data_IF_871232736975
#
_entry.id   IF_871232736975
#
_cell.length_a   1.000
_cell.length_b   1.000
_cell.length_c   1.000
_cell.angle_alpha   90.00
_cell.angle_beta   90.00
_cell.angle_gamma   90.00
#
_symmetry.space_group_name_H-M   'P 1'
#
loop_
_entity.id
_entity.type
_entity.pdbx_description
1 polymer ?
#
# COMPACT_ATOMS: atom_id res chain seq x y z
N UNK A 1 -17.53 15.26 -18.74
CA UNK A 1 -17.10 14.77 -17.75
C UNK A 1 -16.24 13.98 -18.02
N UNK A 2 -15.93 13.75 -19.58
CA UNK A 2 -14.93 12.57 -20.30
C UNK A 2 -13.75 13.51 -20.38
N UNK A 3 -13.94 14.71 -20.15
CA UNK A 3 -12.24 15.23 -20.03
C UNK A 3 -11.45 15.35 -19.29
N UNK A 4 -11.85 15.63 -17.92
CA UNK A 4 -11.41 15.29 -16.44
C UNK A 4 -10.90 13.75 -16.35
N UNK A 5 -11.78 12.40 -16.60
CA UNK A 5 -11.24 11.15 -16.65
C UNK A 5 -9.73 10.81 -17.41
N UNK A 6 -9.80 11.48 -18.38
CA UNK A 6 -8.37 11.30 -19.42
C UNK A 6 -7.32 11.50 -18.87
N UNK A 7 -7.02 12.92 -18.20
CA UNK A 7 -6.04 13.08 -17.33
C UNK A 7 -5.49 12.45 -16.19
N UNK A 8 -6.53 11.55 -15.12
CA UNK A 8 -6.55 10.90 -14.12
C UNK A 8 -6.09 9.34 -14.49
N UNK A 9 -6.73 8.49 -15.58
CA UNK A 9 -6.45 7.54 -16.15
C UNK A 9 -5.64 7.40 -16.88
N UNK A 10 -5.15 8.53 -17.44
CA UNK A 10 -3.75 8.76 -18.16
C UNK A 10 -2.67 8.37 -16.99
N UNK A 11 -2.39 9.29 -15.75
CA UNK A 11 -1.50 8.21 -14.99
C UNK A 11 -1.67 7.14 -14.13
N UNK A 12 -2.19 6.61 -14.62
CA UNK A 12 -2.07 4.71 -14.41
C UNK A 12 -2.14 3.98 -16.09
N UNK A 13 -1.56 4.64 -17.46
CA UNK A 13 -1.12 3.80 -18.39
C UNK A 13 0.75 4.63 -18.21
N UNK A 14 0.88 3.20 -18.43
CA UNK A 14 2.40 3.37 -18.22
C UNK A 14 3.29 4.08 -19.64
N UNK A 15 4.19 4.57 -19.75
CA UNK A 15 4.57 5.48 -20.69
C UNK A 15 5.55 4.43 -21.97
N UNK A 16 5.72 3.27 -21.63
CA UNK A 16 6.68 2.33 -22.30
C UNK A 16 5.75 0.80 -22.87
N UNK A 17 5.89 0.53 -23.71
CA UNK A 17 4.69 -0.63 -24.28
C UNK A 17 5.05 -2.37 -23.82
N UNK A 18 6.31 -1.88 -23.64
CA UNK A 18 7.37 -3.05 -23.35
C UNK A 18 7.77 -3.14 -21.77
N UNK A 19 7.96 -4.17 -21.05
CA UNK A 19 8.99 -4.26 -19.53
C UNK A 19 10.09 -3.84 -20.10
N UNK A 20 10.57 -2.63 -19.39
CA UNK A 20 11.79 -1.68 -19.19
C UNK A 20 12.82 -2.86 -19.08
N UNK A 21 13.91 -2.58 -19.99
CA UNK A 21 14.90 -3.65 -19.46
C UNK A 21 15.60 -3.60 -17.96
N UNK A 22 15.92 -4.36 -17.46
CA UNK A 22 16.54 -4.74 -15.93
C UNK A 22 17.73 -3.93 -15.70
N UNK A 23 17.94 -3.07 -15.36
CA UNK A 23 19.44 -2.49 -15.16
C UNK A 23 19.20 -2.60 -13.25
N UNK A 24 20.80 -2.49 -13.21
CA UNK A 24 21.02 -2.62 -11.18
C UNK A 24 20.85 -1.10 -11.15
N UNK A 25 20.55 -0.23 -11.51
CA UNK A 25 20.29 0.95 -10.56
C UNK A 25 18.61 1.19 -10.64
N UNK A 26 18.19 0.93 -11.52
CA UNK A 26 16.51 0.25 -11.08
C UNK A 26 16.46 -0.34 -10.49
N UNK A 27 16.77 -1.75 -10.27
CA UNK A 27 16.80 -2.70 -8.86
C UNK A 27 16.73 -2.26 -7.52
N UNK A 28 18.03 -0.80 -7.47
CA UNK A 28 18.58 0.18 -6.19
C UNK A 28 16.75 0.62 -6.04
N UNK A 29 16.45 1.69 -6.78
CA UNK A 29 15.52 2.19 -6.95
C UNK A 29 14.39 1.76 -6.34
N UNK A 30 14.37 0.76 -6.83
CA UNK A 30 12.78 -0.25 -6.43
C UNK A 30 13.04 -0.58 -4.94
N UNK A 31 14.03 -1.52 -4.62
CA UNK A 31 14.55 -1.71 -2.94
C UNK A 31 14.97 -0.80 -1.85
N UNK A 32 15.00 0.73 -2.42
CA UNK A 32 15.53 1.68 -1.56
C UNK A 32 13.64 2.14 -1.90
N UNK A 33 12.86 2.26 -2.36
CA UNK A 33 11.55 2.41 -2.13
C UNK A 33 10.58 1.30 -1.22
N UNK A 34 11.19 0.06 -1.41
CA UNK A 34 10.33 -0.91 -1.05
C UNK A 34 10.93 -0.86 0.58
N UNK A 35 12.06 -0.56 0.95
CA UNK A 35 12.63 -0.74 2.10
C UNK A 35 12.15 0.67 3.25
N UNK A 36 12.41 2.21 2.11
CA UNK A 36 11.61 2.96 2.93
C UNK A 36 9.61 2.65 3.51
N UNK A 37 9.16 2.51 2.32
CA UNK A 37 7.71 2.01 2.62
C UNK A 37 7.30 0.41 3.55
N UNK A 38 8.37 -0.03 3.64
CA UNK A 38 8.12 -1.13 4.35
C UNK A 38 8.37 -0.73 5.88
N UNK A 39 8.95 0.45 6.33
CA UNK A 39 9.17 0.83 7.72
C UNK A 39 8.15 1.05 8.86
N UNK A 40 6.66 1.13 8.20
CA UNK A 40 5.20 1.32 9.13
C UNK A 40 4.79 -0.24 9.36
N UNK A 41 5.14 -1.23 8.10
CA UNK A 41 4.79 -2.43 8.66
C UNK A 41 5.57 -3.51 9.57
N UNK A 42 7.18 -3.16 9.63
CA UNK A 42 7.83 -3.25 10.55
C UNK A 42 7.39 -2.75 12.15
N UNK A 43 7.46 -2.01 12.47
CA UNK A 43 6.85 -0.93 13.43
C UNK A 43 5.30 -2.00 14.04
N UNK A 44 3.95 -1.98 12.83
CA UNK A 44 3.04 -2.51 13.30
C UNK A 44 3.07 -4.07 13.58
N UNK A 45 3.65 -4.63 12.96
CA UNK A 45 4.54 -5.90 13.02
C UNK A 45 4.90 -6.21 14.83
N UNK A 46 6.26 -5.67 15.16
CA UNK A 46 6.26 -5.63 16.31
C UNK A 46 5.65 -5.49 17.40
N UNK A 47 4.29 -4.09 17.11
CA UNK A 47 3.22 -3.88 18.00
C UNK A 47 2.37 -5.24 18.41
N UNK A 48 2.56 -5.83 16.77
CA UNK A 48 1.61 -7.35 16.93
C UNK A 48 2.32 -8.25 17.74
N UNK A 49 3.43 -7.99 17.86
CA UNK A 49 4.21 -9.30 18.32
C UNK A 49 3.86 -9.20 20.54
N UNK A 50 3.55 -7.89 20.63
CA UNK A 50 3.91 -7.29 22.22
C UNK A 50 2.08 -7.72 22.71
N UNK A 51 1.23 -7.99 21.56
CA UNK A 51 -0.55 -8.43 21.63
C UNK A 51 -0.21 -9.84 21.70
N UNK A 52 0.09 -10.17 20.87
CA UNK A 52 -0.06 -11.64 20.78
C UNK A 52 0.95 -12.45 21.79
N UNK A 53 1.81 -12.16 22.97
CA UNK A 53 2.73 -12.62 24.11
C UNK A 53 1.84 -11.92 25.19
N UNK A 54 0.91 -10.90 24.59
CA UNK A 54 0.21 -10.62 26.51
C UNK A 54 0.77 -9.77 26.95
N UNK A 55 2.33 -8.90 26.66
CA UNK A 55 3.43 -8.28 27.19
C UNK A 55 2.16 -7.18 28.12
N UNK A 56 1.29 -6.63 27.73
CA UNK A 56 0.51 -5.68 28.49
C UNK A 56 -1.24 -6.70 28.27
N UNK A 57 -1.41 -7.13 29.35
CA UNK A 57 -3.00 -7.71 29.58
C UNK A 57 -4.01 -6.93 29.12
N UNK A 58 -4.12 -5.62 29.95
CA UNK A 58 -5.11 -4.86 29.32
C UNK A 58 -5.20 -4.68 28.45
N UNK A 59 -4.43 -4.04 27.40
CA UNK A 59 -4.20 -3.80 25.88
C UNK A 59 -4.45 -5.41 24.86
N UNK A 60 -4.14 -6.07 25.39
CA UNK A 60 -4.68 -7.69 24.50
C UNK A 60 -6.04 -7.96 24.88
N UNK A 61 -6.51 -7.79 26.31
CA UNK A 61 -8.03 -8.41 26.81
C UNK A 61 -8.93 -7.54 25.76
N UNK A 62 -8.89 -5.81 25.73
CA UNK A 62 -9.60 -4.86 24.85
C UNK A 62 -9.38 -5.66 23.23
N UNK A 63 -8.44 -5.72 22.35
CA UNK A 63 -8.11 -6.83 21.73
C UNK A 63 -9.10 -8.15 21.22
N UNK A 64 -9.11 -9.14 22.77
CA UNK A 64 -9.74 -10.48 22.56
C UNK A 64 -11.53 -10.10 22.76
N UNK A 65 -11.83 -8.93 23.79
CA UNK A 65 -12.95 -8.36 23.51
C UNK A 65 -14.00 -8.35 22.45
N UNK A 66 -13.13 -7.01 21.70
CA UNK A 66 -13.62 -6.36 20.43
C UNK A 66 -13.77 -7.83 19.53
N UNK A 67 -12.59 -8.78 19.36
CA UNK A 67 -12.74 -9.74 18.52
C UNK A 67 -13.92 -10.93 18.54
N UNK A 68 -13.88 -11.26 19.95
CA UNK A 68 -15.31 -12.16 20.40
C UNK A 68 -16.14 -11.12 20.42
N UNK A 69 -16.46 -10.00 20.40
CA UNK A 69 -17.66 -9.47 19.89
C UNK A 69 -18.47 -9.17 18.50
N UNK A 70 -17.03 -8.77 17.58
CA UNK A 70 -17.42 -9.27 15.81
C UNK A 70 -17.37 -10.48 15.49
N UNK A 71 -16.89 -11.72 16.38
CA UNK A 71 -16.95 -13.10 16.19
C UNK A 71 -18.73 -13.39 16.05
N UNK A 72 -19.18 -13.01 17.39
CA UNK A 72 -20.57 -13.13 17.84
C UNK A 72 -21.47 -13.22 16.88
N UNK A 73 -20.98 -11.64 16.27
CA UNK A 73 -21.99 -11.37 15.01
C UNK A 73 -21.96 -11.42 14.00
N UNK A 74 -20.77 -12.64 13.41
CA UNK A 74 -20.32 -13.07 12.50
C UNK A 74 -20.21 -11.96 11.03
N UNK A 75 -19.58 -10.13 11.97
CA UNK A 75 -18.89 -9.11 11.25
C UNK A 75 -17.52 -9.32 11.16
N UNK A 76 -16.81 -10.09 10.96
CA UNK A 76 -14.79 -10.15 11.03
C UNK A 76 -14.51 -8.85 9.75
N UNK A 77 -15.43 -8.88 8.42
CA UNK A 77 -15.04 -8.32 7.61
C UNK A 77 -14.95 -6.93 7.75
N UNK A 78 -16.38 -6.51 9.02
CA UNK A 78 -16.47 -5.30 8.96
C UNK A 78 -14.99 -4.48 10.50
N UNK A 79 -15.03 -5.57 10.88
CA UNK A 79 -14.14 -5.27 11.72
C UNK A 79 -12.68 -4.70 11.63
N UNK A 80 -11.99 -5.17 10.01
CA UNK A 80 -10.96 -4.66 9.36
C UNK A 80 -11.38 -3.53 8.65
N UNK A 81 -12.19 -3.09 7.86
CA UNK A 81 -12.32 -2.33 7.04
C UNK A 81 -12.96 -1.19 8.66
N UNK A 82 -13.87 -1.25 9.33
CA UNK A 82 -13.82 -0.04 10.61
C UNK A 82 -12.27 0.11 11.46
N UNK A 83 -11.57 -0.94 11.20
CA UNK A 83 -9.94 -0.76 11.52
C UNK A 83 -9.40 0.47 11.13
N UNK A 84 -9.30 -0.02 9.35
CA UNK A 84 -8.54 0.98 8.42
C UNK A 84 -9.16 2.22 8.51
N UNK A 85 -10.00 2.19 8.34
CA UNK A 85 -11.14 3.53 9.03
C UNK A 85 -10.75 4.99 10.37
N UNK A 86 -10.67 3.92 11.04
CA UNK A 86 -10.71 4.49 12.50
C UNK A 86 -8.89 4.92 12.54
N UNK A 87 -7.87 4.51 11.80
CA UNK A 87 -6.43 4.59 11.89
C UNK A 87 -6.77 5.93 11.07
N UNK A 88 -7.19 5.69 10.08
CA UNK A 88 -6.93 6.94 8.81
C UNK A 88 -7.70 7.80 9.08
N UNK A 89 -8.68 8.15 10.14
CA UNK A 89 -9.27 9.10 10.62
C UNK A 89 -8.33 9.60 12.09
N UNK A 90 -8.13 8.83 12.72
CA UNK A 90 -7.30 9.28 14.02
C UNK A 90 -6.03 9.66 13.47
N UNK A 91 -5.40 9.37 12.57
CA UNK A 91 -3.92 10.37 12.13
C UNK A 91 -4.28 11.34 11.33
N UNK A 92 -5.61 11.59 10.94
CA UNK A 92 -6.15 12.85 10.59
C UNK A 92 -6.54 14.16 11.77
N UNK A 93 -7.20 13.63 12.76
CA UNK A 93 -7.85 14.49 13.80
C UNK A 93 -6.70 14.39 14.84
N UNK A 94 -5.83 13.72 15.07
CA UNK A 94 -4.86 13.45 16.31
C UNK A 94 -3.62 14.02 15.34
N UNK A 95 -3.21 15.57 15.57
CA UNK A 95 -1.91 15.93 15.07
C UNK A 95 -0.92 15.28 16.36
N UNK A 96 -0.20 14.22 15.69
CA UNK A 96 0.89 13.98 15.76
C UNK A 96 1.58 15.07 16.59
N UNK A 97 2.17 14.82 17.48
CA UNK A 97 2.66 16.24 18.15
C UNK A 97 3.67 16.36 16.94
N UNK A 98 4.45 17.54 17.12
CA UNK A 98 5.48 18.16 15.94
C UNK A 98 6.87 17.17 15.85
N UNK A 99 6.83 16.84 17.67
CA UNK A 99 7.80 15.82 17.80
C UNK A 99 8.17 14.34 17.62
N UNK A 100 6.68 13.91 17.32
CA UNK A 100 5.94 12.66 16.78
C UNK A 100 5.81 12.80 15.42
N UNK A 101 5.60 13.62 14.54
CA UNK A 101 5.76 13.61 13.22
C UNK A 101 6.84 13.37 12.74
N UNK A 102 8.02 14.30 13.43
CA UNK A 102 9.60 14.55 13.27
C UNK A 102 10.11 13.26 13.69
N UNK A 103 9.82 12.84 14.42
CA UNK A 103 10.61 11.30 14.94
C UNK A 103 9.93 9.85 13.86
N UNK A 104 8.41 10.25 13.38
CA UNK A 104 7.77 9.24 12.06
C UNK A 104 8.92 9.86 11.05
N UNK A 105 8.69 11.10 10.67
CA UNK A 105 9.37 10.89 9.22
C UNK A 105 11.03 10.64 9.46
N UNK A 106 11.47 10.87 10.56
CA UNK A 106 12.95 10.76 11.01
C UNK A 106 13.04 9.14 10.74
N UNK A 107 12.26 8.21 11.72
CA UNK A 107 11.63 6.77 10.97
C UNK A 107 11.85 6.63 9.80
N UNK A 108 10.89 7.07 9.25
CA UNK A 108 10.49 6.72 8.07
C UNK A 108 12.23 7.46 7.16
N UNK A 109 12.70 8.38 7.34
CA UNK A 109 14.07 8.63 6.93
C UNK A 109 15.30 7.23 7.37
N UNK A 110 14.88 6.74 8.89
CA UNK A 110 15.68 6.12 9.55
C UNK A 110 15.20 4.81 9.67
N UNK A 111 14.55 4.28 9.12
CA UNK A 111 14.18 2.81 9.52
C UNK A 111 15.30 1.73 9.75
N UNK A 112 15.02 1.00 10.43
CA UNK A 112 16.46 0.48 10.83
C UNK A 112 16.87 -0.21 9.39
N UNK A 113 16.25 -1.14 8.43
CA UNK A 113 16.25 -1.60 7.63
C UNK A 113 16.96 -0.71 6.31
N UNK A 114 16.45 0.83 6.31
CA UNK A 114 16.86 1.83 5.37
C UNK A 114 18.19 2.25 5.50
N UNK A 115 18.17 2.77 6.81
CA UNK A 115 19.60 3.04 7.45
C UNK A 115 20.56 1.68 7.29
N UNK A 116 20.35 0.26 7.53
CA UNK A 116 21.27 -1.03 7.34
C UNK A 116 21.50 -0.60 6.13
N UNK A 117 20.56 -0.71 5.03
CA UNK A 117 20.55 -0.62 3.36
C UNK A 117 21.55 0.47 3.03
N UNK A 118 21.20 1.88 3.18
CA UNK A 118 22.06 3.42 2.89
C UNK A 118 23.60 2.72 3.27
N UNK A 119 23.60 2.26 4.38
CA UNK A 119 25.10 1.94 5.23
C UNK A 119 25.71 0.72 3.92
N UNK A 120 25.01 -0.10 3.81
CA UNK A 120 25.47 -1.59 2.79
C UNK A 120 25.85 -0.71 1.67
N UNK A 121 24.80 0.27 0.85
CA UNK A 121 25.09 1.50 -0.35
C UNK A 121 26.57 2.28 -0.26
N UNK A 122 26.73 2.56 1.08
CA UNK A 122 28.12 3.30 1.23
C UNK A 122 29.31 2.13 1.42
N UNK A 123 28.71 1.26 1.79
CA UNK A 123 30.45 0.65 1.67
C UNK A 123 30.64 0.04 0.12
N UNK A 124 29.32 -0.20 -0.65
CA UNK A 124 29.60 -1.18 -1.91
C UNK A 124 28.98 0.15 -2.43
N UNK A 125 29.63 1.23 -3.22
CA UNK A 125 29.76 2.32 -4.21
C UNK A 125 29.31 2.44 -5.26
N UNK A 126 30.26 0.52 -5.94
CA UNK A 126 29.43 -0.14 -7.05
C UNK A 126 28.80 -0.41 -7.49
N UNK A 127 27.89 -0.71 -6.86
CA UNK A 127 26.48 -1.26 -6.38
C UNK A 127 26.72 -2.98 -6.46
N UNK A 128 27.80 -3.39 -6.12
CA UNK A 128 28.31 -4.80 -6.46
C UNK A 128 27.27 -5.84 -5.58
N UNK A 129 26.81 -5.24 -4.26
CA UNK A 129 25.93 -5.79 -3.44
C UNK A 129 24.80 -6.34 -4.00
N UNK A 130 24.24 -5.24 -5.40
CA UNK A 130 23.02 -5.66 -5.74
C UNK A 130 23.17 -6.73 -7.03
N UNK A 131 24.10 -7.15 -7.67
CA UNK A 131 24.11 -8.04 -8.74
C UNK A 131 23.99 -9.20 -8.32
N UNK A 132 24.29 -10.07 -7.04
CA UNK A 132 23.82 -11.15 -6.88
C UNK A 132 22.24 -11.14 -6.92
N UNK A 133 21.75 -10.07 -6.60
CA UNK A 133 19.78 -9.98 -6.33
C UNK A 133 19.54 -10.07 -7.99
N UNK A 134 20.28 -9.03 -8.82
CA UNK A 134 20.53 -9.00 -10.10
C UNK A 134 20.41 -10.39 -10.74
N UNK A 135 21.44 -10.96 -10.75
CA UNK A 135 21.52 -12.05 -11.07
C UNK A 135 20.83 -13.51 -11.05
N UNK A 136 20.19 -13.21 -9.81
CA UNK A 136 19.43 -14.19 -9.34
C UNK A 136 17.26 -14.16 -9.76
N UNK A 137 17.14 -12.47 -9.71
CA UNK A 137 16.26 -12.24 -10.31
C UNK A 137 16.03 -11.73 -11.47
N UNK A 138 14.82 -12.81 -12.28
CA UNK A 138 14.04 -12.39 -13.14
C UNK A 138 13.55 -11.62 -13.50
N UNK A 139 12.71 -10.89 -14.75
CA UNK A 139 12.42 -9.76 -15.11
C UNK A 139 10.82 -9.35 -14.58
N UNK A 140 10.46 -10.72 -14.21
CA UNK A 140 8.39 -11.13 -13.21
C UNK A 140 9.05 -10.47 -12.10
N UNK A 141 9.79 -11.00 -11.38
CA UNK A 141 9.98 -10.87 -9.98
C UNK A 141 10.38 -9.58 -9.90
N UNK A 142 11.14 -8.52 -10.22
CA UNK A 142 11.53 -7.12 -10.33
C UNK A 142 10.06 -6.26 -10.62
N UNK A 143 9.22 -7.02 -11.37
CA UNK A 143 7.81 -6.01 -11.55
C UNK A 143 6.71 -6.19 -10.30
N UNK A 144 7.11 -7.49 -9.68
CA UNK A 144 6.18 -7.36 -8.67
C UNK A 144 6.77 -6.90 -7.61
N UNK A 145 8.03 -6.24 -7.24
CA UNK A 145 8.58 -6.00 -6.39
C UNK A 145 8.38 -4.34 -6.97
N UNK A 146 8.42 -3.86 -7.58
CA UNK A 146 7.93 -2.54 -8.06
C UNK A 146 6.20 -2.10 -7.97
N UNK A 147 5.44 -3.34 -7.87
CA UNK A 147 3.89 -3.13 -8.03
C UNK A 147 4.16 -3.19 -6.45
N UNK A 148 4.71 -4.07 -5.53
CA UNK A 148 4.40 -4.21 -4.01
C UNK A 148 4.99 -3.04 -3.56
N UNK A 149 6.00 -1.53 -3.94
CA UNK A 149 6.58 -0.73 -3.26
C UNK A 149 5.56 0.30 -3.75
N UNK A 150 5.25 0.23 -5.18
CA UNK A 150 3.81 1.27 -5.40
C UNK A 150 2.86 1.25 -3.96
N UNK A 151 2.09 0.13 -4.11
CA UNK A 151 1.03 -0.55 -3.19
C UNK A 151 1.31 0.17 -2.36
N UNK A 152 2.51 -0.17 -1.42
CA UNK A 152 3.08 0.29 -0.03
C UNK A 152 2.78 1.71 0.22
N UNK A 153 3.66 2.15 -0.64
CA UNK A 153 3.38 4.06 -1.34
C UNK A 153 2.13 4.53 -1.11
N UNK A 154 1.24 3.88 -2.04
CA UNK A 154 0.46 4.12 -1.81
C UNK A 154 -0.66 4.48 -0.58
N UNK A 155 -0.44 3.12 -0.04
CA UNK A 155 -1.46 2.87 1.77
C UNK A 155 -1.00 4.33 2.54
N UNK A 156 0.24 4.28 2.34
CA UNK A 156 1.31 5.20 3.35
C UNK A 156 0.25 6.75 3.12
N UNK A 157 0.77 7.15 1.95
CA UNK A 157 -0.19 7.77 1.38
C UNK A 157 -1.64 8.07 1.38
N UNK A 158 -2.17 7.19 1.40
CA UNK A 158 -3.68 7.42 1.60
C UNK A 158 -3.88 7.70 3.27
N UNK A 159 -3.21 6.67 3.88
CA UNK A 159 -3.05 7.58 5.77
C UNK A 159 -2.25 8.44 6.00
N UNK A 160 -1.28 8.92 5.83
CA UNK A 160 -1.15 10.15 5.77
C UNK A 160 -2.11 11.38 5.26
N UNK A 161 -2.75 11.37 4.46
CA UNK A 161 -3.96 12.31 3.81
C UNK A 161 -3.30 12.85 2.88
N UNK A 162 -1.97 12.26 2.04
CA UNK A 162 -1.07 13.52 1.38
C UNK A 162 -2.68 14.06 0.29
N UNK A 163 -3.57 13.11 -0.16
CA UNK A 163 -4.01 13.99 -1.64
C UNK A 163 -5.64 13.88 -0.56
N UNK A 164 -5.89 14.65 0.26
CA UNK A 164 -6.81 14.83 1.13
C UNK A 164 -8.18 14.58 0.54
N UNK A 165 -8.53 14.97 -0.74
CA UNK A 165 -9.49 14.82 -1.67
C UNK A 165 -10.00 13.27 -1.88
N UNK A 166 -8.90 12.62 -2.76
CA UNK A 166 -8.96 11.24 -2.84
C UNK A 166 -8.89 10.54 -1.55
N UNK A 167 -8.24 10.87 -0.89
CA UNK A 167 -8.27 10.30 0.81
C UNK A 167 -9.90 10.26 0.85
N UNK A 168 -10.58 11.42 1.48
CA UNK A 168 -11.95 11.79 1.95
C UNK A 168 -12.70 10.52 1.17
N UNK A 169 -12.71 10.75 -0.34
CA UNK A 169 -13.48 9.93 -1.28
C UNK A 169 -13.27 8.48 -1.01
N UNK A 170 -12.16 7.54 -0.96
CA UNK A 170 -12.32 6.40 -0.70
C UNK A 170 -12.76 5.87 0.62
N UNK A 171 -12.24 6.83 2.14
CA UNK A 171 -13.08 6.70 3.27
C UNK A 171 -14.85 6.96 2.97
N UNK A 172 -15.09 7.62 2.26
CA UNK A 172 -16.59 8.11 2.14
C UNK A 172 -17.36 6.55 1.24
N UNK A 173 -16.32 6.06 0.20
CA UNK A 173 -17.11 4.66 -0.48
C UNK A 173 -16.82 3.24 1.03
N UNK A 174 -15.60 3.45 1.74
CA UNK A 174 -15.53 2.18 2.68
C UNK A 174 -16.47 2.15 3.31
N UNK A 175 -17.22 3.74 4.19
CA UNK A 175 -17.70 4.10 5.36
C UNK A 175 -19.14 3.49 4.47
N UNK A 176 -19.22 3.43 3.29
CA UNK A 176 -20.85 3.55 2.55
C UNK A 176 -20.51 1.50 2.47
N UNK A 177 -19.57 1.56 2.21
CA UNK A 177 -19.40 -0.45 2.31
C UNK A 177 -19.65 -0.92 3.50
N UNK A 178 -19.25 -0.37 4.99
CA UNK A 178 -19.50 -0.39 5.98
C UNK A 178 -20.68 -0.76 6.20
N UNK A 179 -21.68 0.24 5.95
CA UNK A 179 -23.13 0.37 5.87
C UNK A 179 -24.11 -0.51 5.35
N UNK A 180 -23.28 -0.74 4.53
CA UNK A 180 -24.00 -1.79 3.12
C UNK A 180 -23.87 -3.04 3.49
N UNK A 181 -22.68 -3.40 4.41
CA UNK A 181 -22.30 -4.40 4.94
C UNK A 181 -23.30 -5.18 6.15
N UNK A 182 -23.69 -4.30 6.49
CA UNK A 182 -24.77 -4.42 7.91
C UNK A 182 -26.29 -5.05 6.90
N UNK A 183 -26.71 -4.66 5.61
CA UNK A 183 -28.00 -5.19 5.39
C UNK A 183 -27.68 -6.28 4.30
N UNK A 184 -26.36 -6.58 3.89
CA UNK A 184 -26.17 -8.00 2.93
C UNK A 184 -25.28 -9.25 3.53
N UNK A 185 -26.19 -10.09 3.39
CA UNK A 185 -25.89 -11.65 4.33
C UNK A 185 -24.26 -11.95 4.05
N UNK A 186 -23.62 -12.62 5.12
CA UNK A 186 -22.36 -13.00 4.76
C UNK A 186 -22.50 -13.45 3.67
N UNK A 187 -23.31 -14.71 3.52
CA UNK A 187 -22.81 -15.67 2.00
C UNK A 187 -22.96 -14.82 1.05
N UNK A 188 -23.77 -13.95 0.57
CA UNK A 188 -23.73 -13.16 -0.29
C UNK A 188 -22.18 -12.27 -0.60
N UNK A 189 -22.41 -11.76 0.53
CA UNK A 189 -20.27 -11.23 0.55
C UNK A 189 -19.35 -12.53 -0.44
N UNK A 190 -19.28 -13.74 0.58
CA UNK A 190 -18.36 -14.46 0.21
C UNK A 190 -18.57 -14.65 -0.93
N UNK A 191 -19.84 -14.87 -1.44
CA UNK A 191 -19.46 -15.14 -3.36
C UNK A 191 -19.37 -13.93 -3.61
N UNK A 192 -20.18 -12.77 -3.93
CA UNK A 192 -19.47 -11.80 -4.73
C UNK A 192 -17.93 -11.50 -4.47
N UNK A 193 -17.36 -11.88 -3.45
CA UNK A 193 -15.61 -12.14 -3.26
C UNK A 193 -14.75 -13.05 -3.97
N UNK A 194 -16.03 -14.42 -3.81
CA UNK A 194 -14.88 -15.25 -4.92
C UNK A 194 -15.06 -15.14 -6.17
N UNK A 195 -15.95 -14.46 -6.54
CA UNK A 195 -16.51 -13.98 -7.44
C UNK A 195 -15.67 -12.89 -8.71
N UNK A 196 -15.16 -12.00 -7.42
CA UNK A 196 -13.92 -10.94 -7.67
C UNK A 196 -12.72 -11.52 -8.15
N UNK A 197 -12.38 -12.82 -6.93
CA UNK A 197 -11.41 -13.08 -7.33
C UNK A 197 -11.29 -14.01 -8.41
N UNK A 198 -12.17 -14.61 -8.68
CA UNK A 198 -12.05 -15.45 -9.92
C UNK A 198 -11.62 -14.19 -11.40
N UNK A 199 -12.69 -13.25 -11.47
CA UNK A 199 -12.23 -12.26 -12.41
C UNK A 199 -11.34 -11.60 -12.51
N UNK A 200 -10.90 -11.03 -10.90
CA UNK A 200 -9.29 -10.59 -11.15
C UNK A 200 -8.01 -11.58 -11.74
N UNK A 201 -8.15 -12.83 -11.41
CA UNK A 201 -7.49 -14.55 -11.76
C UNK A 201 -7.58 -14.44 -13.50
N UNK A 202 -8.96 -14.32 -13.57
CA UNK A 202 -8.96 -15.05 -15.24
C UNK A 202 -9.19 -13.76 -16.48
N UNK A 203 -9.51 -12.52 -15.79
CA UNK A 203 -9.31 -11.07 -16.68
C UNK A 203 -8.18 -10.33 -16.80
N UNK A 204 -7.93 -9.74 -14.98
CA UNK A 204 -7.28 -8.71 -14.83
C UNK A 204 -5.71 -9.30 -15.18
N UNK A 205 -5.29 -10.31 -14.74
CA UNK A 205 -4.00 -10.89 -14.86
C UNK A 205 -3.97 -11.07 -16.29
N UNK A 206 -4.34 -11.96 -17.22
CA UNK A 206 -4.25 -11.78 -18.39
C UNK A 206 -4.28 -10.54 -18.75
N UNK A 207 -4.87 -9.56 -18.86
CA UNK A 207 -4.51 -8.43 -19.57
C UNK A 207 -3.95 -7.65 -18.79
N UNK A 208 -3.11 -7.53 -17.72
CA UNK A 208 -1.97 -7.03 -17.04
C UNK A 208 -1.16 -8.00 -17.60
N UNK A 209 -0.32 -8.76 -17.98
CA UNK A 209 0.61 -9.80 -18.97
C UNK A 209 0.84 -9.57 -19.93
N UNK A 210 -0.62 -9.30 -20.60
CA UNK A 210 -0.15 -9.24 -22.15
C UNK A 210 0.33 -8.18 -22.38
N UNK A 211 -0.55 -6.80 -21.71
CA UNK A 211 -0.71 -5.81 -21.92
C UNK A 211 -0.05 -5.18 -20.94
N UNK A 212 1.56 -4.42 -20.72
CA UNK A 212 2.43 -4.02 -19.59
C UNK A 212 1.63 -2.53 -19.27
N UNK A 213 1.28 -1.88 -19.80
CA UNK A 213 0.72 -0.57 -20.19
C UNK A 213 -0.39 -0.42 -19.49
N UNK A 214 -1.01 -1.26 -19.63
CA UNK A 214 -2.45 -1.04 -18.52
C UNK A 214 -2.76 -2.04 -17.59
N UNK A 215 -1.37 -2.26 -16.86
CA UNK A 215 -1.57 -3.37 -15.67
C UNK A 215 -1.99 -2.80 -14.52
N UNK A 216 -1.59 -0.80 -14.29
CA UNK A 216 -2.22 -0.29 -13.20
C UNK A 216 -3.57 0.17 -13.27
N UNK A 217 -4.33 0.22 -14.53
CA UNK A 217 -5.55 0.27 -15.04
C UNK A 217 -6.01 -1.03 -14.21
N UNK A 218 -5.54 -2.06 -14.25
CA UNK A 218 -6.52 -3.42 -14.10
C UNK A 218 -6.12 -3.91 -12.71
N UNK A 219 -5.09 -3.00 -11.51
CA UNK A 219 -5.34 -3.55 -10.65
C UNK A 219 -6.02 -3.30 -9.67
N UNK A 220 -6.88 -4.29 -8.85
CA UNK A 220 -7.68 -4.40 -8.24
C UNK A 220 -7.69 -3.29 -6.60
N UNK A 221 -6.24 -3.18 -6.47
CA UNK A 221 -6.16 -1.86 -5.06
C UNK A 221 -5.50 -0.81 -5.84
N UNK A 222 -5.87 -0.81 -7.28
CA UNK A 222 -5.78 0.78 -7.82
C UNK A 222 -6.83 0.96 -7.91
N UNK A 223 -8.09 0.49 -7.88
CA UNK A 223 -9.12 0.87 -8.32
C UNK A 223 -9.98 1.29 -6.75
N UNK A 224 -9.33 0.76 -5.18
CA UNK A 224 -9.88 0.90 -3.99
C UNK A 224 -9.38 2.16 -3.81
N UNK A 225 -7.96 2.57 -4.11
CA UNK A 225 -7.05 3.55 -3.89
C UNK A 225 -7.31 5.17 -5.04
N UNK A 226 -8.08 4.87 -5.80
CA UNK A 226 -7.94 5.30 -7.00
C UNK A 226 -7.69 7.19 -6.76
N UNK A 227 -6.80 8.02 -7.78
CA UNK A 227 -6.61 8.82 -7.32
C UNK A 227 -5.35 9.18 -6.28
N UNK A 228 -5.10 8.12 -5.55
CA UNK A 228 -3.78 8.54 -4.27
C UNK A 228 -2.46 8.07 -5.10
N UNK A 229 -1.57 9.16 -5.06
CA UNK A 229 -0.47 9.05 -5.47
C UNK A 229 0.30 8.03 -4.95
N UNK A 230 1.66 7.45 -5.66
CA UNK A 230 2.86 6.87 -5.30
C UNK A 230 3.66 7.80 -4.95
N UNK A 231 4.81 7.44 -4.60
CA UNK A 231 6.25 8.60 -4.52
C UNK A 231 6.58 8.98 -5.92
N UNK A 232 6.30 8.00 -6.89
CA UNK A 232 6.98 8.04 -8.06
C UNK A 232 6.27 8.82 -8.86
N UNK A 233 4.71 8.72 -9.27
CA UNK A 233 3.78 9.92 -9.26
C UNK A 233 4.22 10.99 -8.84
N UNK A 234 4.12 11.23 -8.12
CA UNK A 234 4.68 12.66 -7.19
C UNK A 234 6.13 13.30 -7.78
N UNK A 235 7.10 12.51 -7.77
CA UNK A 235 8.46 12.88 -8.64
C UNK A 235 8.14 13.90 -9.63
N UNK A 236 7.51 13.02 -10.96
CA UNK A 236 6.80 13.51 -12.23
C UNK A 236 5.99 14.95 -11.97
N UNK A 237 5.59 15.15 -10.89
CA UNK A 237 4.55 16.34 -10.50
C UNK A 237 5.93 17.60 -10.37
N UNK A 238 6.68 17.34 -9.41
CA UNK A 238 7.76 18.51 -8.93
C UNK A 238 8.84 18.82 -10.51
N UNK A 239 8.82 17.92 -11.12
CA UNK A 239 9.82 18.54 -12.23
C UNK A 239 8.72 19.39 -13.72
N UNK A 240 7.59 19.03 -13.90
CA UNK A 240 6.63 19.40 -14.46
C UNK A 240 5.72 21.02 -14.11
N UNK A 241 6.95 21.29 -12.61
CA UNK A 241 6.50 22.56 -11.93
C UNK A 241 7.58 23.60 -12.39
N UNK A 242 8.55 22.96 -13.07
CA UNK A 242 9.69 24.65 -13.60
C UNK A 242 9.67 24.60 -14.77
#
# INVERSE_FOLDING_TARGET
MLYFSGDVVGRYIEPWDQLPAITPSRLQSIVERLTAATGPWQDWAIDLQHIYRWDDPKRTGKWLAAYLFFLSINHMATFFLGYIILQTLRNRYRPSPDSLRISLERSRNQGMSAHRMKELMQQHPNGEWIYPLFDALGPDIQLQMLDTATILETIQNFWEWRSPRYTAQTLSWMILGLFASYFVPVETMLRLTYLGIGFIFFACFPIASRYPKYRLVVSPLRWIFWGIPDNGMCLLRCSSSF
#
